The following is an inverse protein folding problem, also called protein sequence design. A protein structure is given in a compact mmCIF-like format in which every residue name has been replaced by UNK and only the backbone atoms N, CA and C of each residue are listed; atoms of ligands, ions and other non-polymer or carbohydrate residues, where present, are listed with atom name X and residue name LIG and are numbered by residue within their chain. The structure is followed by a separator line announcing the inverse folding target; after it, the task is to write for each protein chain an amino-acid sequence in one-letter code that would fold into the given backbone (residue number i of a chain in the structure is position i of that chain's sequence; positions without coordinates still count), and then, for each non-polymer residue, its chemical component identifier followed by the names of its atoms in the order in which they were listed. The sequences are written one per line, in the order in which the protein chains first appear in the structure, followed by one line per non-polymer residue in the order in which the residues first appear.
data_IF_469972387097
#
_entry.id   IF_469972387097
#
_cell.length_a   1.000
_cell.length_b   1.000
_cell.length_c   1.000
_cell.angle_alpha   90.00
_cell.angle_beta   90.00
_cell.angle_gamma   90.00
#
_symmetry.space_group_name_H-M   'P 1'
#
loop_
_entity.id
_entity.type
_entity.pdbx_description
1 polymer ?
#
# COMPACT_ATOMS: atom_id res chain seq x y z
N UNK A 1 -11.40 5.98 6.17
CA UNK A 1 -11.83 5.88 7.29
C UNK A 1 -10.02 5.01 7.54
N UNK A 2 -8.79 5.98 8.37
CA UNK A 2 -8.08 5.75 8.92
C UNK A 2 -8.21 4.35 9.43
N UNK A 3 -9.06 4.26 10.90
CA UNK A 3 -8.83 3.20 11.86
C UNK A 3 -9.22 1.77 10.96
N UNK A 4 -9.93 1.79 10.39
CA UNK A 4 -10.74 0.29 9.39
C UNK A 4 -9.43 0.27 8.19
N UNK A 5 -8.97 1.06 7.91
CA UNK A 5 -7.54 0.94 7.16
C UNK A 5 -6.24 0.25 8.11
N UNK A 6 -6.19 0.97 8.95
CA UNK A 6 -4.95 0.60 10.20
C UNK A 6 -5.16 -1.42 10.43
N UNK A 7 -6.41 -1.38 11.07
CA UNK A 7 -7.10 -2.59 11.17
C UNK A 7 -6.60 -3.81 10.16
N UNK A 8 -7.37 -3.57 9.32
CA UNK A 8 -6.87 -4.10 7.58
C UNK A 8 -5.43 -4.16 7.86
N UNK A 9 -4.69 -3.83 7.60
CA UNK A 9 -2.81 -3.70 7.48
C UNK A 9 -2.59 -4.96 8.59
N UNK A 10 -2.75 -4.19 9.70
CA UNK A 10 -2.38 -5.38 10.62
C UNK A 10 -2.57 -6.67 10.76
N UNK A 11 -4.23 -6.49 10.30
CA UNK A 11 -4.49 -8.13 9.83
C UNK A 11 -3.92 -8.78 8.55
N UNK A 12 -3.73 -8.04 7.67
CA UNK A 12 -3.06 -8.62 6.10
C UNK A 12 -1.52 -8.81 6.47
N UNK A 13 -0.87 -8.32 7.64
CA UNK A 13 0.57 -8.37 7.81
C UNK A 13 0.46 -9.78 8.68
N UNK A 14 -0.23 -10.30 9.74
CA UNK A 14 -0.59 -11.05 10.78
C UNK A 14 -0.78 -12.48 9.54
N UNK A 15 -1.47 -12.13 9.01
CA UNK A 15 -1.91 -13.39 8.09
C UNK A 15 -1.76 -13.15 6.25
N UNK A 16 -0.45 -12.76 6.05
CA UNK A 16 0.11 -12.58 4.72
C UNK A 16 -0.22 -13.70 3.85
N UNK A 17 0.29 -15.30 4.18
CA UNK A 17 0.04 -16.39 3.76
C UNK A 17 -1.36 -16.89 3.32
N UNK A 18 -2.64 -16.25 3.56
CA UNK A 18 -3.68 -16.81 3.70
C UNK A 18 -4.47 -15.64 2.62
N UNK A 19 -4.90 -16.06 1.81
CA UNK A 19 -5.34 -15.57 0.80
C UNK A 19 -7.01 -15.13 0.89
N UNK A 20 -7.57 -16.44 1.71
CA UNK A 20 -9.23 -16.03 1.96
C UNK A 20 -9.07 -14.79 2.83
N UNK A 21 -8.28 -14.65 4.17
CA UNK A 21 -7.80 -13.61 5.07
C UNK A 21 -7.91 -12.14 4.18
N UNK A 22 -7.11 -12.53 3.30
CA UNK A 22 -6.71 -11.02 2.29
C UNK A 22 -7.39 -10.98 1.64
N UNK A 23 -8.33 -11.57 1.29
CA UNK A 23 -9.54 -11.45 0.71
C UNK A 23 -10.35 -10.38 1.14
N UNK A 24 -10.62 -11.20 2.25
CA UNK A 24 -11.50 -10.06 3.10
C UNK A 24 -11.37 -9.13 3.51
N UNK A 25 -10.38 -8.96 4.15
CA UNK A 25 -9.74 -7.36 5.02
C UNK A 25 -9.43 -6.46 3.62
N UNK A 26 -9.35 -6.85 2.49
CA UNK A 26 -8.77 -5.84 1.16
C UNK A 26 -10.60 -5.12 1.12
N UNK A 27 -11.59 -5.52 1.20
CA UNK A 27 -13.34 -5.32 1.31
C UNK A 27 -13.25 -4.10 2.37
N UNK A 28 -14.28 -3.04 1.00
CA UNK A 28 -14.98 -2.00 2.10
C UNK A 28 -13.67 -0.90 2.57
N UNK A 29 -12.51 -0.79 1.75
CA UNK A 29 -11.25 0.17 2.16
C UNK A 29 -11.38 1.64 1.95
N UNK A 30 -12.83 1.75 0.90
CA UNK A 30 -12.48 2.65 -0.05
C UNK A 30 -11.22 2.77 -0.45
N UNK A 31 -11.12 4.38 -1.51
CA UNK A 31 -10.23 4.35 -2.07
C UNK A 31 -8.80 4.79 -1.76
N UNK A 32 -7.79 3.92 -2.60
CA UNK A 32 -6.30 4.17 -2.13
C UNK A 32 -6.03 5.70 -2.12
N UNK A 33 -4.83 6.11 -1.62
CA UNK A 33 -4.20 7.15 -1.60
C UNK A 33 -3.50 6.97 -3.05
N UNK A 34 -3.50 8.25 -3.26
CA UNK A 34 -3.08 8.34 -5.19
C UNK A 34 -1.68 8.25 -5.13
N UNK A 35 -1.28 7.53 -5.70
CA UNK A 35 0.57 7.13 -5.68
C UNK A 35 0.91 8.30 -6.95
N UNK A 36 2.36 8.77 -6.59
CA UNK A 36 2.79 9.49 -7.82
C UNK A 36 3.48 8.65 -8.95
N UNK A 37 3.40 8.93 -9.93
CA UNK A 37 4.08 7.77 -11.26
C UNK A 37 5.95 8.13 -10.92
N UNK A 38 6.71 7.22 -11.44
CA UNK A 38 7.91 7.45 -10.84
C UNK A 38 8.27 8.76 -12.07
N UNK A 39 7.74 8.81 -13.51
CA UNK A 39 8.27 9.93 -13.85
C UNK A 39 7.93 11.71 -13.58
N UNK A 40 6.75 11.50 -12.99
CA UNK A 40 6.67 12.98 -12.29
C UNK A 40 7.33 12.90 -10.84
N UNK A 41 8.37 12.28 -10.24
CA UNK A 41 8.76 12.35 -8.81
C UNK A 41 10.23 13.22 -9.39
N UNK A 42 10.27 14.63 -9.04
CA UNK A 42 11.57 15.21 -9.35
C UNK A 42 13.04 14.20 -8.94
N UNK A 43 13.92 14.06 -9.54
CA UNK A 43 15.38 13.39 -9.33
C UNK A 43 15.85 13.90 -7.94
N UNK A 44 15.84 14.75 -7.49
CA UNK A 44 16.23 15.32 -5.69
C UNK A 44 15.53 14.61 -5.04
N UNK A 45 13.76 13.82 -5.23
CA UNK A 45 13.18 13.69 -4.33
C UNK A 45 12.95 11.67 -4.92
N UNK A 46 13.81 11.11 -5.42
CA UNK A 46 14.27 9.81 -6.10
C UNK A 46 14.88 9.24 -4.61
N UNK A 47 14.74 7.98 -3.87
CA UNK A 47 15.76 7.53 -3.04
C UNK A 47 16.56 6.81 -3.75
N UNK A 48 16.64 6.45 -5.06
CA UNK A 48 17.96 5.93 -5.73
C UNK A 48 17.71 6.74 -7.43
N UNK A 49 18.58 7.43 -7.68
CA UNK A 49 19.21 7.44 -9.44
C UNK A 49 19.06 6.05 -10.29
N UNK A 50 18.64 6.35 -11.24
CA UNK A 50 18.82 4.96 -12.42
C UNK A 50 20.10 5.51 -12.65
N UNK A 51 21.17 4.23 -12.13
CA UNK A 51 22.43 4.30 -12.54
C UNK A 51 23.46 3.50 -11.43
N UNK A 52 23.87 2.32 -11.43
CA UNK A 52 25.20 1.78 -10.53
C UNK A 52 26.40 2.81 -11.15
#
# INVERSE_FOLDING_TARGET
DPARRAKAIVKAVTHFNDPAILAEVSKGLGEPMRGLEIGAIKKEELLAGRGW
#
